data_IF_095474566834
#
_entry.id   IF_095474566834
#
_cell.length_a   1.000
_cell.length_b   1.000
_cell.length_c   1.000
_cell.angle_alpha   90.00
_cell.angle_beta   90.00
_cell.angle_gamma   90.00
#
_symmetry.space_group_name_H-M   'P 1'
#
loop_
_entity.id
_entity.type
_entity.pdbx_description
1 polymer ?
#
# COMPACT_ATOMS: atom_id res chain seq x y z
N UNK A 1 10.71 -5.61 -19.13
CA UNK A 1 11.83 -5.05 -18.15
C UNK A 1 11.59 -5.53 -16.89
N UNK A 2 12.73 -5.63 -16.61
CA UNK A 2 12.78 -6.63 -15.37
C UNK A 2 12.92 -5.38 -14.01
N UNK A 3 11.84 -4.99 -13.71
CA UNK A 3 11.31 -4.30 -12.31
C UNK A 3 12.12 -4.88 -11.41
N UNK A 4 13.08 -5.00 -10.64
CA UNK A 4 13.50 -5.61 -8.95
C UNK A 4 12.65 -4.29 -8.38
N UNK A 5 12.12 -5.04 -7.59
CA UNK A 5 11.37 -3.89 -6.24
C UNK A 5 12.16 -3.67 -5.41
N UNK A 6 12.38 -2.86 -4.78
CA UNK A 6 13.05 -2.46 -3.77
C UNK A 6 11.97 -2.53 -2.23
N UNK A 7 12.88 -2.89 -1.23
CA UNK A 7 12.60 -3.44 -0.33
C UNK A 7 11.12 -2.44 0.70
N UNK A 8 11.34 -1.06 0.24
CA UNK A 8 10.63 -0.28 0.02
C UNK A 8 9.05 -0.64 -0.51
N UNK A 9 9.29 -0.18 -1.66
CA UNK A 9 7.88 -0.83 -2.72
C UNK A 9 7.19 -2.40 -1.72
N UNK A 10 8.20 -3.07 -1.88
CA UNK A 10 7.84 -4.43 -0.75
C UNK A 10 6.83 -4.16 0.26
N UNK A 11 7.83 -3.79 1.16
CA UNK A 11 6.77 -3.08 2.21
C UNK A 11 5.85 -2.31 2.01
N UNK A 12 5.75 -1.27 1.37
CA UNK A 12 4.22 -0.59 0.89
C UNK A 12 3.36 -1.30 0.36
N UNK A 13 3.74 -2.37 -0.43
CA UNK A 13 2.47 -3.30 -1.29
C UNK A 13 2.24 -4.28 0.00
N UNK A 14 2.91 -4.88 0.76
CA UNK A 14 2.53 -5.53 1.34
C UNK A 14 1.34 -4.61 2.95
N UNK A 15 1.70 -3.55 3.22
CA UNK A 15 1.22 -2.86 3.91
C UNK A 15 -0.81 -2.62 3.87
N UNK A 16 -0.20 -2.09 2.20
CA UNK A 16 -1.79 -1.68 1.10
C UNK A 16 -2.68 -3.23 1.11
N UNK A 17 -1.85 -4.31 0.98
CA UNK A 17 -2.65 -5.23 0.94
C UNK A 17 -3.04 -5.68 2.39
N UNK A 18 -2.80 -5.76 3.25
CA UNK A 18 -2.98 -6.00 4.90
C UNK A 18 -4.09 -4.84 5.16
N UNK A 19 -4.39 -3.81 4.96
CA UNK A 19 -5.41 -2.67 4.87
C UNK A 19 -6.58 -3.39 4.27
N UNK A 20 -6.19 -3.98 2.78
CA UNK A 20 -7.57 -4.55 2.30
C UNK A 20 -8.21 -5.32 2.68
N UNK A 21 -7.09 -6.68 3.09
CA UNK A 21 -7.48 -7.66 3.77
C UNK A 21 -7.81 -7.65 5.30
N UNK A 22 -7.98 -6.54 5.56
CA UNK A 22 -9.03 -6.14 6.94
C UNK A 22 -7.86 -6.70 7.93
N UNK A 23 -6.53 -6.92 7.56
CA UNK A 23 -5.98 -7.33 9.05
C UNK A 23 -5.42 -6.19 9.76
N UNK A 24 -4.99 -5.00 8.98
CA UNK A 24 -4.40 -4.04 10.10
C UNK A 24 -5.83 -2.44 9.57
N UNK A 25 -5.85 -1.98 10.44
CA UNK A 25 -6.86 -0.77 9.86
C UNK A 25 -5.98 0.64 9.12
N UNK A 26 -6.56 1.41 8.39
CA UNK A 26 -5.76 2.45 7.77
C UNK A 26 -4.95 3.51 8.42
N UNK A 27 -5.80 3.61 9.96
CA UNK A 27 -4.59 4.53 11.14
C UNK A 27 -3.17 3.81 11.18
N UNK A 28 -3.25 2.06 11.51
CA UNK A 28 -2.03 1.83 11.84
C UNK A 28 -1.41 1.55 10.32
N UNK A 29 -1.93 1.35 9.02
CA UNK A 29 -0.96 1.81 8.03
C UNK A 29 -0.44 3.32 7.88
N UNK A 30 -1.34 3.80 8.36
CA UNK A 30 -0.69 5.20 7.94
C UNK A 30 1.04 5.67 8.73
N UNK A 31 0.64 5.05 9.98
CA UNK A 31 2.02 5.10 11.00
C UNK A 31 2.53 4.15 10.35
N UNK A 32 2.58 3.27 10.17
CA UNK A 32 3.32 2.20 9.73
C UNK A 32 4.06 2.70 7.93
N UNK A 33 3.52 3.67 7.49
CA UNK A 33 4.05 4.03 6.13
C UNK A 33 4.29 5.50 6.09
N UNK A 34 4.22 6.20 7.47
CA UNK A 34 4.84 7.55 7.68
C UNK A 34 3.46 8.64 6.50
N UNK A 35 2.45 8.08 6.69
CA UNK A 35 1.52 8.61 5.47
C UNK A 35 0.15 9.07 6.22
N UNK A 36 -0.68 9.52 5.66
CA UNK A 36 -2.02 10.45 6.34
C UNK A 36 -2.97 9.23 5.56
N UNK A 37 -3.58 9.17 6.81
CA UNK A 37 -5.26 7.67 6.51
C UNK A 37 -5.44 8.25 5.05
N UNK A 38 -5.53 9.91 4.28
CA UNK A 38 -6.60 9.66 3.01
C UNK A 38 -5.73 9.35 2.27
N UNK A 39 -4.30 9.22 2.45
CA UNK A 39 -3.31 8.67 1.34
C UNK A 39 -3.24 7.23 1.44
N UNK A 40 -2.84 6.34 2.24
CA UNK A 40 -3.80 5.30 2.52
C UNK A 40 -4.85 4.73 1.91
N UNK A 41 -6.01 5.69 1.93
CA UNK A 41 -7.08 5.52 1.23
C UNK A 41 -7.07 5.31 0.02
N UNK A 42 -5.93 6.59 -0.47
CA UNK A 42 -6.39 6.85 -2.60
C UNK A 42 -5.21 5.15 -2.48
N UNK A 43 -4.32 5.05 -1.65
CA UNK A 43 -3.28 3.90 -2.10
C UNK A 43 -4.40 2.76 -2.20
N UNK A 44 -5.02 2.25 -1.70
CA UNK A 44 -6.14 1.12 -1.39
C UNK A 44 -6.88 0.96 -2.68
N UNK A 45 -7.52 2.22 -2.80
CA UNK A 45 -8.44 2.52 -4.24
C UNK A 45 -7.68 2.44 -5.19
N UNK A 46 -6.35 2.95 -5.89
CA UNK A 46 -5.59 2.58 -6.86
C UNK A 46 -5.15 1.66 -6.96
N UNK A 47 -4.46 0.35 -6.02
CA UNK A 47 -4.63 -0.83 -5.88
C UNK A 47 -5.09 -1.62 -6.20
N UNK A 48 -6.94 -1.46 -5.85
CA UNK A 48 -8.07 -2.29 -6.00
C UNK A 48 -8.25 -2.14 -7.78
N UNK A 49 -7.80 -0.84 -8.18
CA UNK A 49 -7.96 -0.44 -9.70
C UNK A 49 -7.45 -1.40 -10.72
N UNK A 50 -5.62 -1.15 -10.13
CA UNK A 50 -4.98 -1.25 -11.26
C UNK A 50 -3.73 -2.14 -10.54
N UNK A 51 -3.94 -2.95 -9.61
CA UNK A 51 -2.97 -3.72 -8.67
C UNK A 51 -1.65 -3.08 -8.32
N UNK A 52 -0.57 -4.05 -7.91
CA UNK A 52 0.87 -3.41 -8.11
C UNK A 52 1.39 -1.98 -8.68
N UNK A 53 0.91 -2.07 -9.75
CA UNK A 53 1.15 -0.93 -10.72
C UNK A 53 0.28 -0.07 -10.22
N UNK A 54 -0.33 -0.02 -9.68
CA UNK A 54 -1.34 1.47 -9.13
C UNK A 54 -0.70 1.94 -7.53
N UNK A 55 0.47 1.12 -7.23
CA UNK A 55 1.53 2.11 -6.17
C UNK A 55 2.56 2.22 -6.73
N UNK A 56 3.38 1.77 -7.74
CA UNK A 56 4.41 2.54 -8.69
C UNK A 56 4.43 4.02 -8.66
#
# INVERSE_FOLDING_TARGET
>A
MLLTMTDIEIYRINTIKNVIDKRISGVDAAALLNLSTRQVYRLTKQYLKHGTEGLI
#
